data_IF_332074445804
#
_entry.id   IF_332074445804
#
_cell.length_a   1.000
_cell.length_b   1.000
_cell.length_c   1.000
_cell.angle_alpha   90.00
_cell.angle_beta   90.00
_cell.angle_gamma   90.00
#
_symmetry.space_group_name_H-M   'P 1'
#
loop_
_entity.id
_entity.type
_entity.pdbx_description
1 polymer ?
#
# COMPACT_ATOMS: atom_id res chain seq x y z
N UNK A 1 0.63 -75.45 -44.86
CA UNK A 1 0.52 -75.17 -43.81
C UNK A 1 2.09 -73.80 -44.43
N UNK A 2 1.43 -72.70 -44.10
CA UNK A 2 1.73 -71.40 -44.83
C UNK A 2 1.97 -70.63 -43.69
N UNK A 3 3.29 -70.71 -42.86
CA UNK A 3 4.03 -69.83 -41.88
C UNK A 3 3.94 -68.12 -42.29
N UNK A 4 3.10 -67.04 -41.64
CA UNK A 4 3.23 -65.95 -41.99
C UNK A 4 4.64 -64.75 -41.35
N UNK A 5 4.91 -64.70 -41.26
CA UNK A 5 6.09 -63.77 -40.52
C UNK A 5 6.02 -62.18 -40.65
N UNK A 6 5.32 -62.21 -38.98
CA UNK A 6 5.20 -60.70 -38.62
C UNK A 6 6.31 -59.83 -38.45
N UNK A 7 6.60 -59.47 -39.25
CA UNK A 7 7.90 -57.92 -39.21
C UNK A 7 7.47 -56.91 -38.32
N UNK A 8 8.25 -56.99 -36.62
CA UNK A 8 7.81 -55.61 -35.89
C UNK A 8 8.80 -54.33 -36.12
N UNK A 9 8.04 -53.64 -36.64
CA UNK A 9 9.14 -52.11 -36.79
C UNK A 9 8.92 -51.39 -35.26
N UNK A 10 10.59 -51.47 -34.94
CA UNK A 10 10.74 -50.70 -33.95
C UNK A 10 11.00 -49.50 -33.77
N UNK A 11 9.97 -48.49 -33.57
CA UNK A 11 10.45 -46.97 -33.87
C UNK A 11 10.80 -46.56 -32.76
N UNK A 12 12.00 -46.03 -32.90
CA UNK A 12 13.31 -45.38 -32.07
C UNK A 12 12.61 -43.96 -32.28
N UNK A 13 12.15 -43.22 -30.76
CA UNK A 13 11.98 -42.36 -30.53
C UNK A 13 13.67 -41.52 -30.11
N UNK A 14 13.92 -40.12 -30.84
CA UNK A 14 14.65 -39.65 -30.66
C UNK A 14 14.25 -38.90 -29.58
N UNK A 15 14.60 -38.84 -28.67
CA UNK A 15 14.21 -37.59 -27.66
C UNK A 15 15.38 -36.32 -27.95
N UNK A 16 15.30 -35.27 -29.01
CA UNK A 16 15.81 -34.36 -28.46
C UNK A 16 15.50 -33.37 -27.71
N UNK A 17 16.78 -33.24 -26.88
CA UNK A 17 16.36 -32.53 -25.95
C UNK A 17 16.80 -31.17 -25.93
N UNK A 18 16.17 -29.96 -27.02
CA UNK A 18 15.90 -28.49 -26.76
C UNK A 18 16.61 -27.94 -25.66
N UNK A 19 17.68 -27.81 -26.07
CA UNK A 19 18.84 -26.80 -24.35
C UNK A 19 17.70 -25.41 -25.26
N UNK A 20 16.89 -25.01 -24.07
CA UNK A 20 16.53 -23.72 -24.67
C UNK A 20 17.99 -22.50 -23.91
N UNK A 21 17.80 -21.89 -25.21
CA UNK A 21 19.65 -20.69 -24.80
C UNK A 21 18.72 -19.71 -23.80
N UNK A 22 18.95 -20.00 -22.65
CA UNK A 22 19.00 -18.60 -21.67
C UNK A 22 19.58 -17.85 -22.65
N UNK A 23 18.77 -16.41 -22.82
CA UNK A 23 19.71 -15.45 -22.90
C UNK A 23 20.40 -14.99 -21.81
N UNK A 24 21.48 -14.30 -21.90
CA UNK A 24 22.37 -14.18 -20.90
C UNK A 24 21.61 -12.62 -20.73
N UNK A 25 21.19 -12.95 -19.00
CA UNK A 25 20.98 -11.49 -18.66
C UNK A 25 22.00 -10.39 -18.46
N UNK A 26 21.69 -9.27 -19.37
CA UNK A 26 22.07 -7.92 -19.41
C UNK A 26 23.18 -7.72 -18.21
N UNK A 27 24.34 -7.21 -18.06
CA UNK A 27 24.58 -6.95 -17.31
C UNK A 27 23.71 -5.15 -16.86
N UNK A 28 23.19 -5.60 -15.44
CA UNK A 28 22.71 -4.05 -15.09
C UNK A 28 23.66 -2.85 -14.80
N UNK A 29 23.26 -2.15 -15.99
CA UNK A 29 24.00 -0.80 -16.39
C UNK A 29 24.55 -0.54 -15.06
N UNK A 30 25.80 0.07 -14.68
CA UNK A 30 26.15 0.81 -13.41
C UNK A 30 25.60 1.65 -12.93
N UNK A 31 24.98 1.93 -11.77
CA UNK A 31 24.15 3.46 -11.93
C UNK A 31 25.05 4.40 -11.90
N UNK A 32 24.92 5.85 -12.57
CA UNK A 32 25.58 6.87 -13.01
C UNK A 32 25.94 6.93 -11.44
N UNK A 33 27.15 7.53 -10.77
CA UNK A 33 27.31 7.87 -9.94
C UNK A 33 27.02 9.32 -9.88
N UNK A 34 26.57 10.30 -10.96
CA UNK A 34 25.97 11.40 -11.16
C UNK A 34 24.31 11.58 -11.16
N UNK A 35 24.07 10.93 -11.40
CA UNK A 35 22.69 10.52 -11.48
C UNK A 35 21.64 10.63 -10.07
N UNK A 36 21.08 11.30 -10.42
CA UNK A 36 20.27 11.93 -9.05
C UNK A 36 18.51 12.06 -9.35
N UNK A 37 17.85 11.18 -9.21
CA UNK A 37 16.57 10.75 -9.47
C UNK A 37 15.45 11.90 -8.39
N UNK A 38 14.82 12.13 -9.33
CA UNK A 38 13.53 12.71 -8.34
C UNK A 38 12.49 13.86 -9.14
N UNK A 39 11.34 13.91 -9.04
CA UNK A 39 10.29 14.64 -10.21
C UNK A 39 11.06 15.78 -10.48
N UNK A 40 11.11 16.23 -11.57
CA UNK A 40 11.73 17.76 -12.78
C UNK A 40 10.45 18.40 -12.59
N UNK A 41 9.22 17.78 -12.55
CA UNK A 41 7.73 19.09 -12.69
C UNK A 41 7.97 19.91 -11.61
N UNK A 42 8.63 21.21 -11.98
CA UNK A 42 7.97 22.47 -10.81
C UNK A 42 7.04 22.98 -10.16
N UNK A 43 5.95 21.89 -10.98
CA UNK A 43 4.62 22.41 -10.63
C UNK A 43 4.40 20.98 -9.54
N UNK A 44 4.96 20.39 -9.22
CA UNK A 44 5.01 19.09 -8.26
C UNK A 44 5.34 19.44 -7.04
N UNK A 45 4.41 19.13 -5.94
CA UNK A 45 4.82 19.40 -4.54
C UNK A 45 6.02 18.65 -4.19
N UNK A 46 6.19 17.71 -4.75
CA UNK A 46 8.27 16.77 -4.55
C UNK A 46 8.57 17.20 -5.40
N UNK A 47 8.44 18.27 -6.24
CA UNK A 47 9.65 18.76 -6.84
C UNK A 47 10.96 18.52 -6.11
N UNK A 48 11.91 18.19 -7.30
CA UNK A 48 13.06 18.02 -6.56
C UNK A 48 14.40 18.98 -7.44
N UNK A 49 14.81 20.33 -7.38
CA UNK A 49 15.88 21.13 -8.21
C UNK A 49 17.33 20.47 -8.43
N UNK A 50 17.49 19.43 -7.23
CA UNK A 50 18.99 19.00 -8.00
C UNK A 50 19.13 17.63 -8.27
N UNK A 51 17.45 16.97 -9.09
CA UNK A 51 17.19 15.70 -9.55
C UNK A 51 17.83 15.86 -11.47
N UNK A 52 18.69 15.31 -12.01
CA UNK A 52 19.11 15.21 -13.14
C UNK A 52 17.99 14.11 -13.82
N UNK A 53 17.78 13.24 -13.42
CA UNK A 53 16.90 12.15 -14.08
C UNK A 53 15.43 12.35 -13.32
N UNK A 54 14.08 11.88 -14.01
CA UNK A 54 13.26 11.82 -13.33
C UNK A 54 12.67 10.32 -13.08
N UNK A 55 12.39 10.47 -11.76
CA UNK A 55 12.08 8.62 -11.30
C UNK A 55 10.65 8.41 -11.64
N UNK A 56 9.80 9.13 -12.10
CA UNK A 56 8.16 8.81 -12.33
C UNK A 56 7.27 9.24 -11.46
N UNK A 57 7.70 9.94 -10.09
CA UNK A 57 6.71 10.00 -8.80
C UNK A 57 6.88 11.57 -8.40
N UNK A 58 6.43 11.94 -9.63
CA UNK A 58 5.83 12.90 -9.24
C UNK A 58 4.24 13.29 -8.44
N UNK A 59 4.53 13.92 -7.52
CA UNK A 59 3.01 14.39 -6.80
C UNK A 59 2.45 15.66 -6.60
N UNK A 60 1.20 15.86 -6.53
CA UNK A 60 0.50 16.86 -6.78
C UNK A 60 -0.37 17.17 -5.88
N UNK A 61 -0.29 16.62 -5.08
CA UNK A 61 -1.42 16.82 -3.89
C UNK A 61 -0.32 17.11 -2.11
N UNK A 62 -0.16 17.17 -1.26
CA UNK A 62 0.41 17.33 -0.46
C UNK A 62 0.44 15.75 0.64
N UNK A 63 -0.78 15.44 0.45
CA UNK A 63 -1.41 13.89 1.28
C UNK A 63 -1.60 12.93 0.67
N UNK A 64 -1.10 11.84 0.78
CA UNK A 64 -1.52 10.39 0.06
C UNK A 64 -1.91 9.36 0.52
N UNK A 65 -3.05 8.90 0.23
CA UNK A 65 -3.35 7.66 0.93
C UNK A 65 -2.20 6.54 0.57
N UNK A 66 -1.51 5.75 1.27
CA UNK A 66 -0.46 4.76 0.69
C UNK A 66 -0.77 3.56 1.07
N UNK A 67 -1.83 3.34 2.17
CA UNK A 67 -1.96 1.74 2.45
C UNK A 67 -3.38 1.70 3.07
N UNK A 68 -4.54 0.35 2.70
CA UNK A 68 -5.64 0.66 3.76
C UNK A 68 -5.65 -1.14 3.96
N UNK A 69 -5.57 -1.26 5.02
CA UNK A 69 -5.73 -2.38 5.53
C UNK A 69 -7.12 -2.45 6.16
N UNK A 70 -8.50 -2.86 5.35
CA UNK A 70 -10.37 -3.04 5.68
C UNK A 70 -10.94 -4.71 6.39
N UNK A 71 -9.87 -5.79 5.88
CA UNK A 71 -9.88 -7.00 5.94
C UNK A 71 -8.68 -7.32 6.76
N UNK A 72 -8.37 -7.28 8.07
CA UNK A 72 -7.11 -8.11 8.53
C UNK A 72 -7.35 -9.42 8.46
N UNK A 73 -6.32 -10.30 8.68
CA UNK A 73 -6.07 -11.55 8.13
C UNK A 73 -6.93 -12.07 9.63
N UNK A 74 -7.03 -13.45 9.28
CA UNK A 74 -7.70 -14.69 10.28
C UNK A 74 -6.25 -14.94 11.42
N UNK A 75 -6.50 -14.96 12.40
CA UNK A 75 -5.17 -15.42 13.84
C UNK A 75 -4.46 -13.63 13.71
N UNK A 76 -3.43 -14.44 15.11
CA UNK A 76 -2.27 -13.46 15.13
C UNK A 76 -1.84 -12.68 14.16
N UNK A 77 -1.60 -13.45 13.21
CA UNK A 77 -0.42 -12.57 11.79
C UNK A 77 -2.04 -11.57 11.23
N UNK A 78 -2.92 -11.26 11.95
CA UNK A 78 -3.77 -10.04 11.52
C UNK A 78 -3.75 -9.04 12.60
N UNK A 79 -3.10 -9.47 13.91
CA UNK A 79 -2.41 -8.14 14.62
C UNK A 79 -1.99 -7.15 14.45
N UNK A 80 -2.81 -6.35 13.52
CA UNK A 80 -1.60 -5.09 13.05
C UNK A 80 -1.68 -3.98 13.91
N UNK A 81 -2.25 -3.90 14.82
CA UNK A 81 -2.02 -2.72 15.69
C UNK A 81 -0.96 -3.26 16.50
N UNK A 82 -0.60 -4.57 16.80
CA UNK A 82 0.51 -5.05 17.45
C UNK A 82 0.45 -4.95 18.73
N UNK A 83 -1.17 -4.91 19.57
CA UNK A 83 -1.20 -5.00 20.63
C UNK A 83 -1.31 -6.61 21.58
N UNK A 84 -1.33 -7.54 20.97
CA UNK A 84 -1.62 -9.16 20.73
C UNK A 84 -2.93 -9.78 20.91
N UNK A 85 -3.54 -8.73 20.51
CA UNK A 85 -4.72 -9.16 20.02
C UNK A 85 -5.56 -9.17 18.80
N UNK A 86 -5.50 -9.79 18.08
CA UNK A 86 -6.22 -10.24 16.57
C UNK A 86 -7.92 -9.33 16.99
N UNK A 87 -8.40 -7.99 16.70
CA UNK A 87 -9.65 -8.01 16.32
C UNK A 87 -9.83 -7.16 14.72
N UNK A 88 -11.28 -7.66 14.14
CA UNK A 88 -11.43 -7.37 13.17
C UNK A 88 -11.82 -5.74 12.31
N UNK A 89 -11.79 -4.99 13.53
CA UNK A 89 -12.12 -3.86 13.48
C UNK A 89 -11.01 -2.83 14.33
N UNK A 90 -10.32 -3.22 15.51
CA UNK A 90 -9.32 -3.02 15.77
C UNK A 90 -8.34 -2.34 14.98
N UNK A 91 -7.84 -3.75 14.28
CA UNK A 91 -7.09 -3.74 13.75
C UNK A 91 -7.09 -3.35 11.92
N UNK A 92 -8.19 -2.83 11.31
CA UNK A 92 -8.23 -2.20 10.65
C UNK A 92 -7.40 -0.76 10.56
N UNK A 93 -6.82 -0.40 9.34
CA UNK A 93 -6.01 0.77 9.68
C UNK A 93 -6.04 1.82 8.09
N UNK A 94 -5.52 2.79 8.14
CA UNK A 94 -5.63 3.92 7.09
C UNK A 94 -4.12 4.73 7.28
N UNK A 95 -3.46 4.46 6.36
CA UNK A 95 -1.95 5.26 5.91
C UNK A 95 -2.26 6.17 5.10
N UNK A 96 -1.87 7.57 5.77
CA UNK A 96 -1.53 8.77 4.86
C UNK A 96 -0.22 8.85 5.13
N UNK A 97 0.53 9.73 3.76
CA UNK A 97 2.00 10.05 4.04
C UNK A 97 2.21 11.83 3.50
N UNK A 98 2.72 12.31 4.40
CA UNK A 98 2.83 13.83 3.80
C UNK A 98 3.95 13.81 2.42
N UNK A 99 3.45 13.74 1.40
CA UNK A 99 4.44 13.67 0.29
C UNK A 99 5.38 15.16 -0.62
N UNK A 100 4.93 16.31 0.40
CA UNK A 100 5.35 17.15 -0.18
C UNK A 100 6.54 17.56 0.56
N UNK A 101 7.84 18.46 0.18
CA UNK A 101 8.86 18.63 0.67
C UNK A 101 9.02 20.26 2.00
N UNK A 102 7.54 20.14 2.87
CA UNK A 102 7.49 20.95 3.96
C UNK A 102 6.29 20.22 5.02
N UNK A 103 6.48 20.73 5.85
CA UNK A 103 5.54 20.85 7.29
C UNK A 103 4.31 20.57 6.94
N UNK A 104 2.99 19.64 7.07
CA UNK A 104 1.85 19.47 6.65
C UNK A 104 0.88 19.51 7.95
N UNK A 105 0.42 20.45 8.45
CA UNK A 105 -0.74 20.49 9.39
C UNK A 105 -1.57 19.53 8.66
N UNK A 106 -2.15 18.51 9.45
CA UNK A 106 -3.77 17.63 9.27
C UNK A 106 -4.67 17.61 10.25
N UNK A 107 -4.47 18.26 11.25
CA UNK A 107 -5.32 19.16 12.60
C UNK A 107 -6.69 19.29 12.17
N UNK A 108 -7.79 18.00 12.39
CA UNK A 108 -9.23 18.59 12.07
C UNK A 108 -9.85 17.61 10.88
N UNK A 109 -8.76 16.87 10.34
CA UNK A 109 -9.33 16.21 8.93
C UNK A 109 -9.57 15.08 9.74
N UNK A 110 -11.18 14.54 9.03
CA UNK A 110 -12.37 13.43 9.21
C UNK A 110 -12.22 12.87 8.45
N UNK A 111 -11.98 11.69 9.10
CA UNK A 111 -12.29 9.79 8.12
C UNK A 111 -13.81 9.75 8.26
N UNK A 112 -14.19 9.41 6.93
CA UNK A 112 -15.48 8.49 6.99
C UNK A 112 -15.76 7.31 6.54
N UNK A 113 -16.49 6.09 7.14
CA UNK A 113 -16.73 5.04 6.11
C UNK A 113 -17.80 5.58 5.29
N UNK A 114 -18.88 4.86 4.28
CA UNK A 114 -19.92 5.23 3.48
C UNK A 114 -21.30 5.87 4.47
N UNK A 115 -21.33 4.99 5.62
CA UNK A 115 -22.39 5.09 6.40
C UNK A 115 -22.19 7.09 7.48
N UNK A 116 -21.05 6.93 8.01
CA UNK A 116 -21.00 7.96 8.49
C UNK A 116 -20.72 9.18 8.07
N UNK A 117 -20.19 9.19 6.70
CA UNK A 117 -20.43 10.10 5.52
C UNK A 117 -22.20 10.89 5.31
N UNK A 118 -23.22 9.71 4.91
CA UNK A 118 -24.06 10.39 5.40
C UNK A 118 -24.56 11.07 6.57
N UNK A 119 -24.44 10.79 7.64
CA UNK A 119 -24.71 11.00 8.75
C UNK A 119 -23.78 12.57 9.34
N UNK A 120 -22.88 12.45 8.85
CA UNK A 120 -21.99 13.70 8.83
C UNK A 120 -21.48 13.79 10.27
N UNK A 121 -21.28 12.49 11.01
CA UNK A 121 -19.93 11.80 12.09
C UNK A 121 -19.08 11.08 11.39
N UNK A 122 -17.92 11.56 11.26
CA UNK A 122 -16.72 10.78 10.70
C UNK A 122 -16.39 9.45 12.24
N UNK A 123 -15.52 8.88 11.58
CA UNK A 123 -15.24 7.75 12.51
C UNK A 123 -14.04 8.29 13.32
N UNK A 124 -13.11 9.25 12.73
CA UNK A 124 -11.79 9.51 13.16
C UNK A 124 -11.89 11.19 12.86
N UNK A 125 -11.38 11.77 13.76
CA UNK A 125 -11.23 13.30 13.86
C UNK A 125 -9.57 13.30 14.06
N UNK A 126 -8.51 13.97 13.06
CA UNK A 126 -7.33 14.52 13.79
C UNK A 126 -7.08 15.11 14.58
N UNK A 127 -6.51 14.60 15.75
CA UNK A 127 -6.16 15.83 16.80
C UNK A 127 -5.83 17.13 16.52
N UNK A 128 -5.88 17.74 17.47
CA UNK A 128 -5.09 19.51 17.09
C UNK A 128 -3.62 19.23 17.36
N UNK A 129 -2.97 19.92 16.53
CA UNK A 129 -1.74 20.05 16.67
C UNK A 129 -1.17 19.28 15.92
N UNK A 130 -1.61 18.10 14.85
CA UNK A 130 -1.10 16.84 14.10
C UNK A 130 -0.33 17.41 13.27
N UNK A 131 1.16 17.91 12.68
CA UNK A 131 1.63 17.96 11.90
C UNK A 131 2.57 16.91 11.45
N UNK A 132 2.79 16.76 10.25
CA UNK A 132 3.42 15.93 9.40
C UNK A 132 4.93 16.65 8.67
N UNK A 133 5.77 16.57 9.30
CA UNK A 133 7.34 16.65 8.13
C UNK A 133 6.97 15.97 6.81
N UNK A 134 7.83 16.55 6.30
CA UNK A 134 7.95 15.46 4.95
C UNK A 134 8.16 13.81 5.31
N UNK A 135 7.83 13.20 4.18
CA UNK A 135 8.06 11.72 4.43
C UNK A 135 7.29 11.33 5.52
N UNK A 136 6.73 11.99 6.19
CA UNK A 136 6.28 11.35 7.74
C UNK A 136 4.79 10.36 7.92
N UNK A 137 4.51 9.27 7.95
CA UNK A 137 3.23 8.60 8.03
C UNK A 137 2.61 8.94 9.22
N UNK A 138 1.38 8.97 9.12
CA UNK A 138 0.35 8.92 9.44
C UNK A 138 -0.77 8.07 9.85
N UNK A 139 -0.61 6.88 10.46
CA UNK A 139 -1.15 5.83 10.65
C UNK A 139 -2.27 5.99 11.91
N UNK A 140 -3.37 5.33 11.36
CA UNK A 140 -5.21 5.93 12.06
C UNK A 140 -5.79 4.15 12.50
N UNK A 141 -5.75 3.44 13.06
CA UNK A 141 -6.13 1.79 13.41
C UNK A 141 -7.17 2.52 13.80
N UNK A 142 -8.70 0.81 13.87
CA UNK A 142 -9.88 1.37 13.95
C UNK A 142 -9.91 1.34 15.57
N UNK A 143 -8.95 0.84 16.22
CA UNK A 143 -9.45 0.92 18.06
C UNK A 143 -7.98 0.02 18.62
N UNK A 144 -8.26 -0.91 19.81
CA UNK A 144 -7.28 -1.39 20.53
C UNK A 144 -6.36 -0.35 21.01
N UNK A 145 -5.09 -0.78 21.51
CA UNK A 145 -3.93 0.22 21.76
C UNK A 145 -2.44 -0.72 21.44
N UNK A 146 -2.38 0.08 19.93
CA UNK A 146 -1.23 -0.06 19.07
C UNK A 146 -0.39 0.03 19.57
N UNK A 147 0.61 -0.98 19.51
CA UNK A 147 1.83 -1.23 20.45
C UNK A 147 3.08 -1.41 18.80
N UNK A 148 3.85 -1.01 19.03
CA UNK A 148 5.14 -0.71 17.74
C UNK A 148 6.03 0.60 17.64
N UNK A 149 6.74 0.09 16.86
CA UNK A 149 7.63 1.49 16.22
C UNK A 149 7.19 2.41 15.06
N UNK A 150 6.42 1.06 14.20
CA UNK A 150 5.84 1.67 12.85
C UNK A 150 6.50 2.51 12.47
N UNK A 151 7.64 2.32 12.03
CA UNK A 151 8.45 2.91 11.45
C UNK A 151 8.73 4.54 11.83
N UNK A 152 7.81 4.81 12.96
CA UNK A 152 8.34 5.74 13.50
C UNK A 152 6.96 7.00 12.95
N UNK A 153 6.08 6.25 12.46
CA UNK A 153 4.74 7.23 12.16
C UNK A 153 4.36 7.85 13.59
N UNK A 154 3.34 8.85 12.97
CA UNK A 154 2.45 9.75 13.90
C UNK A 154 1.06 8.37 14.24
N UNK A 155 0.91 7.81 15.53
CA UNK A 155 -0.41 6.60 15.18
C UNK A 155 -1.36 7.14 16.28
N UNK A 156 -2.61 6.92 15.57
CA UNK A 156 -3.92 7.12 16.59
C UNK A 156 -5.05 5.83 16.25
N UNK A 157 -6.02 5.96 17.08
CA UNK A 157 -7.02 4.66 16.94
C UNK A 157 -8.13 5.73 16.90
N UNK A 158 -9.23 5.21 16.08
CA UNK A 158 -10.23 5.88 15.37
C UNK A 158 -11.07 6.71 16.64
N UNK A 159 -11.33 7.81 16.78
CA UNK A 159 -11.90 8.63 17.68
C UNK A 159 -13.72 8.16 18.07
N UNK A 160 -14.12 7.01 17.00
CA UNK A 160 -15.53 6.42 17.07
C UNK A 160 -15.28 4.89 18.22
N UNK A 161 -13.91 4.80 18.34
CA UNK A 161 -13.02 3.73 18.28
C UNK A 161 -13.39 2.36 17.25
N UNK A 162 -13.81 2.97 16.19
CA UNK A 162 -14.15 2.03 14.75
C UNK A 162 -13.42 2.80 13.40
N UNK A 163 -12.69 2.25 12.70
CA UNK A 163 -13.48 2.88 11.25
C UNK A 163 -14.18 2.43 10.22
N UNK A 164 -14.78 1.06 10.41
CA UNK A 164 -15.89 0.25 10.25
C UNK A 164 -15.72 0.17 8.56
N UNK A 165 -15.07 -0.31 8.22
CA UNK A 165 -14.62 -0.19 6.50
C UNK A 165 -15.09 -1.64 6.35
N UNK A 166 -16.14 -1.34 5.53
CA UNK A 166 -17.06 -3.19 5.23
C UNK A 166 -16.35 -3.78 4.00
N UNK A 167 -15.95 -4.92 4.27
CA UNK A 167 -15.42 -6.09 3.25
C UNK A 167 -15.64 -6.13 1.96
N UNK A 168 -16.56 -5.52 1.69
CA UNK A 168 -17.81 -5.99 0.73
C UNK A 168 -18.27 -4.94 -0.38
N UNK A 169 -18.42 -3.78 0.11
CA UNK A 169 -18.42 -2.11 -0.13
C UNK A 169 -18.97 -1.47 0.61
N UNK A 170 -17.59 -0.10 0.69
CA UNK A 170 -17.86 0.47 1.29
C UNK A 170 -16.58 1.52 0.55
N UNK A 171 -16.80 2.95 1.34
CA UNK A 171 -15.97 4.06 0.55
C UNK A 171 -15.41 4.99 1.73
N UNK A 172 -13.79 5.14 2.12
CA UNK A 172 -13.69 5.64 2.81
C UNK A 172 -13.17 6.93 2.26
N UNK A 173 -13.75 8.12 2.72
CA UNK A 173 -13.75 9.81 2.53
C UNK A 173 -12.73 10.21 3.53
N UNK A 174 -12.00 11.01 3.02
CA UNK A 174 -10.86 11.91 4.07
C UNK A 174 -11.20 13.10 3.55
N UNK A 175 -11.63 14.23 4.19
CA UNK A 175 -11.57 15.91 4.35
C UNK A 175 -10.83 16.57 4.95
N UNK A 176 -10.81 17.48 5.00
CA UNK A 176 -9.96 18.95 5.44
C UNK A 176 -10.72 19.57 6.29
N UNK A 177 -10.22 20.17 7.38
CA UNK A 177 -10.97 21.06 8.90
C UNK A 177 -11.82 21.93 7.94
N UNK A 178 -12.15 22.15 6.56
CA UNK A 178 -12.90 22.97 5.54
C UNK A 178 -13.90 22.52 5.68
N UNK A 179 -13.90 21.12 5.65
CA UNK A 179 -15.09 20.07 4.60
C UNK A 179 -14.77 20.09 3.67
N UNK A 180 -13.86 20.09 2.93
CA UNK A 180 -13.48 19.63 1.48
C UNK A 180 -12.77 18.30 1.45
N UNK A 181 -13.60 17.32 0.49
CA UNK A 181 -12.96 16.02 0.22
C UNK A 181 -11.34 16.11 -0.47
N UNK A 182 -10.19 15.74 0.34
CA UNK A 182 -9.35 15.63 -0.62
C UNK A 182 -9.18 14.23 -1.29
N UNK A 183 -9.62 12.93 -0.50
CA UNK A 183 -9.47 11.19 -0.86
C UNK A 183 -10.44 10.39 -0.51
N UNK A 184 -10.63 9.96 -1.93
CA UNK A 184 -11.79 8.72 -1.49
C UNK A 184 -11.45 7.52 -1.88
N UNK A 185 -11.52 6.50 -1.13
CA UNK A 185 -10.61 4.93 -1.61
C UNK A 185 -12.21 4.38 -1.72
N UNK A 186 -12.06 3.43 -2.69
CA UNK A 186 -13.33 3.13 -2.91
C UNK A 186 -12.95 1.45 -2.81
N UNK A 187 -13.31 0.80 -1.43
CA UNK A 187 -12.92 -0.71 -0.94
C UNK A 187 -14.07 -1.58 -1.73
N UNK A 188 -15.17 -0.93 -2.47
CA UNK A 188 -16.48 -1.81 -3.42
C UNK A 188 -15.19 -2.16 -4.43
N UNK A 189 -14.37 -1.64 -5.20
CA UNK A 189 -13.91 -1.76 -6.47
C UNK A 189 -12.75 -2.74 -6.13
N UNK A 190 -12.45 -3.24 -5.08
CA UNK A 190 -11.27 -3.64 -4.75
C UNK A 190 -11.41 -5.39 -3.91
N UNK A 191 -12.82 -5.44 -3.27
CA UNK A 191 -12.97 -5.95 -2.44
C UNK A 191 -13.58 -7.46 -3.21
N UNK A 192 -12.72 -7.99 -2.53
CA UNK A 192 -12.62 -9.96 -2.92
C UNK A 192 -11.75 -10.51 -1.63
N UNK A 193 -12.10 -9.98 -0.06
CA UNK A 193 -11.90 -10.51 0.94
C UNK A 193 -10.39 -10.97 1.12
N UNK A 194 -9.38 -9.83 0.83
CA UNK A 194 -8.29 -10.62 0.69
C UNK A 194 -6.93 -10.66 1.71
N UNK A 195 -7.93 -10.82 2.99
CA UNK A 195 -6.76 -11.07 4.17
C UNK A 195 -6.13 -10.23 4.20
N UNK A 196 -5.19 -9.05 3.39
CA UNK A 196 -4.26 -8.05 3.47
C UNK A 196 -4.63 -7.06 3.10
N UNK A 197 -3.36 -5.81 3.45
CA UNK A 197 -3.69 -4.70 3.22
C UNK A 197 -3.71 -4.13 1.25
N UNK A 198 -3.87 -3.53 0.91
CA UNK A 198 -4.05 -2.19 -0.44
C UNK A 198 -2.86 -1.41 -0.53
N UNK A 199 -1.78 -1.97 -0.92
CA UNK A 199 -0.79 -0.63 -0.81
C UNK A 199 -0.32 -0.22 -2.26
N UNK A 200 0.32 0.72 -2.01
CA UNK A 200 1.01 1.30 -3.23
C UNK A 200 2.32 0.86 -3.76
N UNK A 201 2.71 0.15 -4.66
CA UNK A 201 4.30 -0.23 -5.32
C UNK A 201 4.54 0.87 -6.63
N UNK A 202 5.71 0.89 -6.59
CA UNK A 202 6.17 1.41 -5.36
C UNK A 202 5.34 2.49 -4.30
N UNK A 203 5.94 2.17 -3.16
CA UNK A 203 5.57 3.55 -2.02
C UNK A 203 5.32 4.58 -2.37
N UNK A 204 4.56 5.54 -2.68
CA UNK A 204 3.94 7.10 -2.79
C UNK A 204 4.13 7.43 -4.34
N UNK A 205 4.75 6.58 -4.87
CA UNK A 205 4.72 6.85 -6.39
C UNK A 205 3.62 6.15 -7.57
N UNK A 206 3.01 5.24 -7.15
CA UNK A 206 2.06 4.36 -7.89
C UNK A 206 0.54 4.99 -8.05
N UNK A 207 0.37 4.82 -9.01
CA UNK A 207 -1.01 5.46 -9.18
C UNK A 207 -1.96 4.56 -8.21
N UNK A 208 -2.22 3.38 -8.48
CA UNK A 208 -2.84 1.96 -8.44
C UNK A 208 -2.15 1.33 -6.90
N UNK A 209 -3.92 1.19 -6.43
CA UNK A 209 -3.33 0.48 -5.22
C UNK A 209 -3.20 -1.51 -5.48
N UNK A 210 -2.44 -2.08 -4.77
CA UNK A 210 -2.12 -3.42 -4.93
C UNK A 210 -2.16 -4.57 -3.70
N UNK A 211 -2.59 -5.79 -3.94
CA UNK A 211 -2.34 -6.43 -2.74
C UNK A 211 -0.99 -6.16 -2.37
N UNK A 212 -1.02 -6.69 -0.72
CA UNK A 212 0.11 -6.39 -0.11
C UNK A 212 0.97 -7.80 -0.46
N UNK A 213 0.66 -8.66 -0.63
CA UNK A 213 1.35 -9.83 -0.92
C UNK A 213 2.42 -10.20 -2.12
N UNK A 214 1.61 -9.13 -2.90
CA UNK A 214 2.45 -9.30 -4.34
C UNK A 214 3.78 -8.69 -3.82
N UNK A 215 4.39 -7.82 -2.76
CA UNK A 215 5.35 -6.92 -2.74
C UNK A 215 6.21 -7.97 -1.70
N UNK A 216 5.93 -8.56 -1.44
CA UNK A 216 6.69 -9.99 -0.87
C UNK A 216 7.20 -9.66 0.54
N UNK A 217 7.09 -9.24 1.36
CA UNK A 217 7.05 -8.92 2.64
C UNK A 217 5.77 -8.88 4.06
N UNK A 218 4.87 -9.49 4.00
CA UNK A 218 3.78 -9.87 4.81
C UNK A 218 2.62 -9.42 4.17
N UNK A 219 1.57 -9.42 5.43
CA UNK A 219 -0.04 -9.14 4.38
C UNK A 219 -0.23 -7.46 4.82
N UNK A 220 0.41 -6.87 5.12
CA UNK A 220 0.50 -5.11 5.59
C UNK A 220 1.82 -5.12 6.15
N UNK A 221 1.85 -3.22 6.01
CA UNK A 221 3.09 -2.45 6.55
C UNK A 221 3.04 -0.98 7.23
N UNK A 222 1.98 -1.34 8.24
CA UNK A 222 1.41 0.14 9.42
C UNK A 222 2.59 1.03 9.51
N UNK A 223 2.90 1.99 8.92
CA UNK A 223 3.97 2.96 9.33
C UNK A 223 5.09 2.82 8.28
N UNK A 224 5.42 1.93 7.54
CA UNK A 224 6.39 1.63 7.28
C UNK A 224 6.37 1.31 5.12
N UNK A 225 7.41 1.58 4.77
CA UNK A 225 7.11 1.34 3.19
C UNK A 225 6.86 -0.45 3.02
N UNK A 226 6.41 -0.75 2.02
CA UNK A 226 6.15 -2.26 1.37
C UNK A 226 6.95 -3.47 2.03
N UNK A 227 8.73 -3.05 1.48
CA UNK A 227 9.82 -3.17 2.31
C UNK A 227 9.89 -3.91 3.42
N UNK A 228 9.15 -2.97 4.36
CA UNK A 228 9.92 -2.84 6.01
C UNK A 228 10.18 -1.64 6.58
N UNK A 229 11.16 -0.79 5.55
CA UNK A 229 11.98 0.39 5.25
C UNK A 229 11.43 1.67 6.26
N UNK A 230 11.66 2.32 6.84
CA UNK A 230 11.20 3.91 7.20
C UNK A 230 11.01 4.36 6.03
N UNK A 231 9.82 5.78 6.16
CA UNK A 231 9.81 7.06 5.17
C UNK A 231 10.41 7.39 4.80
#
# INVERSE_FOLDING_TARGET
>A
MQYKYLAFAVFIFSLSCETEDVEPISPIDPVDPTEILGCLDINAVNYNADANTDNGCCQYSNLLLNEVLYDPPNGLEGDANGDGVRDPNDDEFVELINVSNSNLDISGYEFYDNTNLSSGMPNHIVPPGTILAPMKAYVVFGGGNPTGNFGGAIVHTASAAVLNLNNASDTLTIKNEIGETLIVFDVEALSNNPDESYTRIPDICADDFVQHNSTSLGLFSAGTKSNGDPF
#
